data_IF_235770078836
#
_entry.id   IF_235770078836
#
_cell.length_a   1.000
_cell.length_b   1.000
_cell.length_c   1.000
_cell.angle_alpha   90.00
_cell.angle_beta   90.00
_cell.angle_gamma   90.00
#
_symmetry.space_group_name_H-M   'P 1'
#
loop_
_entity.id
_entity.type
_entity.pdbx_description
1 polymer ?
#
# COMPACT_ATOMS: atom_id res chain seq x y z
N UNK A 1 13.21 -1.20 8.76
CA UNK A 1 12.47 -2.39 8.29
C UNK A 1 11.38 -2.81 8.22
N UNK A 2 10.55 -3.47 7.10
CA UNK A 2 9.26 -3.47 6.76
C UNK A 2 8.73 -4.72 7.35
N UNK A 3 7.83 -5.26 6.94
CA UNK A 3 7.01 -6.50 7.95
C UNK A 3 8.26 -8.10 6.66
N UNK A 4 8.53 -7.84 5.85
CA UNK A 4 8.90 -8.79 5.01
C UNK A 4 10.42 -9.09 5.53
N UNK A 5 11.29 -7.93 5.44
CA UNK A 5 12.49 -7.66 6.62
C UNK A 5 12.58 -8.30 7.56
N UNK A 6 11.55 -7.93 8.51
CA UNK A 6 11.39 -8.91 10.27
C UNK A 6 11.21 -9.88 9.79
N UNK A 7 10.14 -10.85 9.06
CA UNK A 7 9.74 -11.95 8.76
C UNK A 7 11.42 -12.91 8.28
N UNK A 8 12.02 -12.12 7.49
CA UNK A 8 13.53 -13.00 7.08
C UNK A 8 14.18 -12.80 8.33
N UNK A 9 14.39 -11.91 9.19
CA UNK A 9 15.00 -11.85 10.21
C UNK A 9 14.72 -12.96 11.18
N UNK A 10 13.58 -12.86 11.48
CA UNK A 10 12.82 -14.16 12.78
C UNK A 10 13.21 -15.42 12.02
N UNK A 11 12.72 -15.84 10.85
CA UNK A 11 13.18 -17.00 10.28
C UNK A 11 15.06 -17.44 10.28
N UNK A 12 15.54 -16.83 10.30
CA UNK A 12 16.79 -16.99 10.20
C UNK A 12 17.04 -17.01 11.44
N UNK A 13 16.90 -16.18 12.33
CA UNK A 13 17.41 -16.09 14.07
C UNK A 13 16.64 -18.01 14.43
N UNK A 14 15.33 -18.04 13.79
CA UNK A 14 14.76 -19.73 14.44
C UNK A 14 15.55 -20.30 13.68
N UNK A 15 16.45 -20.52 12.46
CA UNK A 15 16.99 -21.42 11.85
C UNK A 15 17.91 -21.67 12.67
N UNK A 16 18.88 -20.84 12.99
CA UNK A 16 20.52 -20.72 14.03
C UNK A 16 19.85 -21.41 15.50
N UNK A 17 18.64 -20.85 16.02
CA UNK A 17 18.19 -21.62 17.08
C UNK A 17 17.95 -23.01 16.79
N UNK A 18 17.56 -23.61 15.71
CA UNK A 18 17.60 -25.21 15.56
C UNK A 18 18.48 -25.98 15.13
N UNK A 19 20.07 -25.17 15.10
CA UNK A 19 21.24 -25.53 14.28
C UNK A 19 20.99 -26.16 13.28
N UNK A 20 20.49 -24.98 12.58
CA UNK A 20 20.14 -25.18 11.10
C UNK A 20 20.98 -23.70 10.20
N UNK A 21 22.17 -23.51 10.13
CA UNK A 21 22.86 -22.48 10.30
C UNK A 21 22.63 -21.83 8.36
N UNK A 22 22.98 -23.40 7.97
CA UNK A 22 23.24 -23.66 6.47
C UNK A 22 21.47 -22.66 5.68
N UNK A 23 20.52 -22.81 6.69
CA UNK A 23 19.48 -22.21 6.14
C UNK A 23 19.56 -20.83 6.19
N UNK A 24 20.44 -19.71 6.85
CA UNK A 24 20.54 -18.09 7.30
C UNK A 24 20.46 -17.72 5.56
N UNK A 25 19.41 -17.06 4.64
CA UNK A 25 19.59 -16.88 3.17
C UNK A 25 21.04 -15.74 3.75
N UNK A 26 21.76 -15.54 2.72
CA UNK A 26 23.29 -14.10 2.39
C UNK A 26 22.45 -13.17 3.03
N UNK A 27 22.82 -12.41 3.77
CA UNK A 27 22.75 -10.99 3.57
C UNK A 27 23.02 -10.05 3.02
N UNK A 28 22.08 -8.91 1.84
CA UNK A 28 22.17 -8.14 1.10
C UNK A 28 23.36 -7.08 1.29
N UNK A 29 23.60 -6.56 2.86
CA UNK A 29 24.27 -5.86 3.13
C UNK A 29 23.41 -4.52 3.62
N UNK A 30 23.68 -3.57 4.10
CA UNK A 30 23.02 -2.48 5.21
C UNK A 30 24.39 -0.90 4.26
N UNK A 31 24.94 -1.19 4.18
CA UNK A 31 25.70 0.07 3.83
C UNK A 31 25.76 0.63 2.33
N UNK A 32 24.94 -0.32 1.40
CA UNK A 32 24.74 0.02 -0.27
C UNK A 32 22.78 0.11 0.10
N UNK A 33 22.40 1.38 -0.23
CA UNK A 33 20.98 0.92 -0.70
C UNK A 33 20.42 0.13 -2.19
N UNK A 34 20.30 -0.61 -2.23
CA UNK A 34 19.55 -1.38 -3.78
C UNK A 34 18.91 -0.28 -4.30
N UNK A 35 18.08 0.98 -4.39
CA UNK A 35 17.26 1.67 -4.57
C UNK A 35 17.93 2.75 -4.87
N UNK A 36 19.11 3.08 -4.08
CA UNK A 36 19.70 4.49 -5.03
C UNK A 36 19.82 4.72 -6.09
N UNK A 37 20.16 3.41 -7.25
CA UNK A 37 20.32 3.69 -8.56
C UNK A 37 19.31 3.18 -9.44
N UNK A 38 17.97 3.35 -8.67
CA UNK A 38 16.71 3.74 -9.38
C UNK A 38 16.54 4.93 -9.95
N UNK A 39 17.56 5.49 -10.77
CA UNK A 39 17.08 6.90 -11.89
C UNK A 39 15.98 6.75 -12.92
N UNK A 40 14.84 7.30 -12.26
CA UNK A 40 13.83 7.88 -13.17
C UNK A 40 13.74 9.29 -13.43
N UNK A 41 13.80 9.61 -14.53
CA UNK A 41 13.47 11.23 -14.55
C UNK A 41 12.48 11.59 -14.04
N UNK A 42 11.57 12.17 -13.08
CA UNK A 42 10.26 11.79 -12.93
C UNK A 42 9.79 13.18 -14.16
N UNK A 43 8.74 12.78 -15.01
CA UNK A 43 7.95 13.18 -15.93
C UNK A 43 6.94 14.43 -15.54
N UNK A 44 7.17 14.82 -13.72
CA UNK A 44 6.23 15.41 -13.53
C UNK A 44 6.44 16.97 -13.29
N UNK A 45 6.10 17.41 -14.38
CA UNK A 45 6.23 19.37 -14.22
C UNK A 45 4.98 19.64 -13.26
N UNK A 46 4.17 19.35 -13.29
CA UNK A 46 2.96 19.41 -13.02
C UNK A 46 2.50 19.84 -11.75
N UNK A 47 3.09 19.08 -10.54
CA UNK A 47 2.66 19.58 -8.76
C UNK A 47 3.23 21.24 -8.61
N UNK A 48 4.05 21.60 -9.49
CA UNK A 48 5.00 22.77 -9.10
C UNK A 48 4.79 24.13 -9.83
N UNK A 49 3.39 24.81 -9.59
CA UNK A 49 2.76 26.06 -10.66
C UNK A 49 3.12 27.12 -9.96
N UNK A 50 2.57 27.29 -8.68
CA UNK A 50 1.86 28.25 -7.46
C UNK A 50 3.00 28.47 -6.31
N UNK A 51 3.91 29.60 -6.20
CA UNK A 51 4.71 29.67 -5.30
C UNK A 51 3.72 30.19 -4.14
N UNK A 52 2.39 30.58 -4.46
CA UNK A 52 1.34 30.94 -3.40
C UNK A 52 0.65 29.98 -2.86
N UNK A 53 0.85 28.74 -4.28
CA UNK A 53 -0.06 27.63 -3.36
C UNK A 53 0.83 26.85 -2.71
N UNK A 54 1.78 26.83 -2.95
CA UNK A 54 3.27 26.40 -1.61
C UNK A 54 2.71 26.62 -0.21
N UNK A 55 2.70 28.09 -0.20
CA UNK A 55 3.07 28.81 1.15
C UNK A 55 1.80 28.40 1.62
N UNK A 56 0.49 28.34 0.83
CA UNK A 56 -0.84 28.03 1.33
C UNK A 56 -0.91 26.45 1.67
N UNK A 57 -0.68 25.42 1.03
CA UNK A 57 -0.44 24.28 1.30
C UNK A 57 0.65 23.82 2.73
N UNK A 58 1.67 24.56 2.82
CA UNK A 58 3.17 24.08 3.79
C UNK A 58 2.52 24.64 4.91
N UNK A 59 1.54 25.98 4.91
CA UNK A 59 1.25 26.49 6.58
C UNK A 59 -0.26 26.09 7.12
N UNK A 60 -1.21 26.66 5.81
CA UNK A 60 -2.40 26.53 6.29
C UNK A 60 -3.04 25.10 6.18
N UNK A 61 -2.84 24.34 4.89
CA UNK A 61 -2.33 22.83 5.00
C UNK A 61 -2.65 21.45 6.20
N UNK A 62 -1.37 21.96 6.94
CA UNK A 62 -0.86 21.19 8.16
C UNK A 62 -1.95 21.34 9.02
N UNK A 63 -1.93 23.22 9.58
CA UNK A 63 -2.93 23.50 10.33
C UNK A 63 -4.38 23.21 10.78
N UNK A 64 -4.71 23.13 9.32
CA UNK A 64 -6.21 22.94 8.99
C UNK A 64 -6.52 21.12 9.07
N UNK A 65 -5.22 20.44 8.61
CA UNK A 65 -5.52 19.07 9.08
C UNK A 65 -5.38 18.73 10.28
N UNK A 66 -4.24 19.46 11.19
CA UNK A 66 -4.18 19.36 12.73
C UNK A 66 -5.38 19.60 13.35
N UNK A 67 -6.18 20.84 13.12
CA UNK A 67 -7.54 21.24 13.69
C UNK A 67 -8.89 19.78 12.97
N UNK A 68 -8.50 19.81 11.99
CA UNK A 68 -9.62 18.56 11.69
C UNK A 68 -9.57 17.35 12.50
N UNK A 69 -8.39 16.96 12.68
CA UNK A 69 -7.50 15.58 13.29
C UNK A 69 -7.89 15.78 14.53
N UNK A 70 -7.73 16.53 15.25
CA UNK A 70 -8.23 16.76 16.89
C UNK A 70 -9.90 16.94 16.57
N UNK A 71 -10.47 17.95 15.97
CA UNK A 71 -11.81 17.30 15.85
C UNK A 71 -12.42 16.32 15.83
N UNK A 72 -11.83 15.13 14.76
CA UNK A 72 -11.93 14.32 14.61
C UNK A 72 -11.89 13.07 16.05
N UNK A 73 -10.44 13.49 16.26
CA UNK A 73 -10.30 12.37 17.44
C UNK A 73 -11.11 13.08 18.84
N UNK A 74 -11.36 14.19 19.22
CA UNK A 74 -12.14 14.48 20.50
C UNK A 74 -13.25 13.24 20.27
N UNK A 75 -14.46 13.22 19.73
CA UNK A 75 -15.93 12.42 19.57
C UNK A 75 -15.60 10.96 19.59
N UNK A 76 -13.98 10.59 18.95
CA UNK A 76 -14.67 9.31 18.64
C UNK A 76 -13.95 8.40 19.96
N UNK A 77 -15.24 7.37 20.72
CA UNK A 77 -14.75 6.74 21.81
C UNK A 77 -13.76 5.73 21.45
N UNK A 78 -13.37 5.80 22.90
CA UNK A 78 -11.65 4.65 22.92
C UNK A 78 -10.99 3.70 21.48
N UNK A 79 -10.10 4.08 21.06
CA UNK A 79 -9.47 3.25 20.07
C UNK A 79 -9.32 2.37 20.80
N UNK A 80 -10.46 0.84 20.12
CA UNK A 80 -10.44 -0.33 20.95
C UNK A 80 -9.80 -1.34 19.44
N UNK A 81 -8.58 -1.66 20.10
CA UNK A 81 -8.22 -2.66 19.04
C UNK A 81 -8.62 -4.30 19.09
N UNK A 82 -9.45 -4.62 17.90
CA UNK A 82 -10.43 -5.78 18.20
C UNK A 82 -10.10 -6.97 17.07
N UNK A 83 -9.28 -8.29 17.28
CA UNK A 83 -9.13 -9.40 16.42
C UNK A 83 -10.47 -9.92 15.98
N UNK A 84 -10.65 -10.01 14.89
CA UNK A 84 -11.41 -10.06 14.20
C UNK A 84 -10.42 -11.54 13.00
N UNK A 85 -11.05 -12.95 13.50
CA UNK A 85 -10.73 -13.66 13.17
C UNK A 85 -11.25 -14.93 11.84
N UNK A 86 -11.03 -14.73 10.48
CA UNK A 86 -11.91 -14.88 9.48
C UNK A 86 -11.41 -16.59 9.03
N UNK A 87 -11.86 -17.62 8.70
CA UNK A 87 -11.47 -19.13 8.41
C UNK A 87 -11.01 -18.95 6.82
N UNK A 88 -9.89 -19.29 6.44
CA UNK A 88 -9.27 -19.85 5.45
C UNK A 88 -10.33 -20.04 4.04
N UNK A 89 -11.19 -21.60 4.53
CA UNK A 89 -12.29 -21.63 3.95
C UNK A 89 -13.55 -20.81 3.70
N UNK A 90 -13.40 -19.81 4.38
CA UNK A 90 -14.41 -18.47 4.03
C UNK A 90 -14.05 -17.84 2.96
N UNK A 91 -12.95 -17.45 3.32
CA UNK A 91 -11.60 -16.83 2.25
C UNK A 91 -11.63 -17.00 0.91
N UNK A 92 -11.79 -18.30 0.77
CA UNK A 92 -11.80 -19.11 -0.55
C UNK A 92 -13.32 -19.22 -0.87
N UNK A 93 -14.29 -19.38 -0.69
CA UNK A 93 -15.24 -19.30 -1.11
C UNK A 93 -16.11 -18.06 -1.09
N UNK A 94 -15.65 -16.91 -0.58
CA UNK A 94 -15.76 -15.61 -0.73
C UNK A 94 -14.76 -14.95 -2.71
N UNK A 95 -13.60 -15.64 -2.68
CA UNK A 95 -13.10 -15.87 -3.70
C UNK A 95 -13.81 -16.55 -5.09
N UNK A 96 -13.89 -17.39 -4.96
CA UNK A 96 -14.94 -18.18 -5.66
C UNK A 96 -16.48 -17.34 -5.90
N UNK A 97 -17.02 -16.72 -5.06
CA UNK A 97 -18.23 -16.35 -5.49
C UNK A 97 -17.59 -14.76 -6.43
N UNK A 98 -17.00 -14.03 -5.87
CA UNK A 98 -15.94 -13.23 -6.40
C UNK A 98 -15.59 -13.37 -7.86
N UNK A 99 -15.33 -14.19 -8.01
CA UNK A 99 -14.86 -14.71 -9.64
C UNK A 99 -16.13 -15.01 -10.40
N UNK A 100 -17.30 -15.88 -9.63
CA UNK A 100 -18.34 -16.08 -10.55
C UNK A 100 -19.17 -14.51 -10.95
N UNK A 101 -19.22 -13.64 -9.80
CA UNK A 101 -19.95 -12.25 -10.13
C UNK A 101 -18.99 -11.84 -11.24
N UNK A 102 -17.63 -11.71 -11.35
CA UNK A 102 -16.91 -11.48 -12.54
C UNK A 102 -17.09 -11.74 -13.88
N UNK A 103 -17.35 -13.05 -13.58
CA UNK A 103 -17.72 -13.78 -14.69
C UNK A 103 -19.14 -14.12 -15.84
N UNK A 104 -20.28 -13.28 -14.98
CA UNK A 104 -21.10 -13.18 -15.27
C UNK A 104 -21.33 -11.27 -15.89
N UNK A 105 -20.02 -10.99 -15.93
CA UNK A 105 -20.19 -9.49 -16.22
C UNK A 105 -18.96 -9.00 -17.31
N UNK A 106 -18.79 -9.87 -18.63
CA UNK A 106 -17.57 -10.03 -19.39
C UNK A 106 -15.96 -10.07 -19.62
N UNK A 107 -16.00 -10.83 -18.06
CA UNK A 107 -14.32 -10.84 -18.20
C UNK A 107 -13.77 -12.16 -17.08
N UNK A 108 -12.95 -12.88 -17.27
CA UNK A 108 -12.10 -13.97 -16.50
C UNK A 108 -11.40 -13.19 -16.03
N UNK A 109 -11.58 -12.08 -15.11
CA UNK A 109 -10.66 -11.43 -14.20
C UNK A 109 -9.98 -12.22 -13.21
N UNK A 110 -8.97 -12.31 -12.92
CA UNK A 110 -7.96 -13.61 -11.72
C UNK A 110 -8.15 -12.25 -10.57
N UNK A 111 -8.83 -12.86 -9.47
CA UNK A 111 -8.96 -11.77 -8.40
C UNK A 111 -7.79 -12.59 -6.98
N UNK A 112 -7.48 -12.58 -6.01
CA UNK A 112 -6.26 -13.33 -5.13
C UNK A 112 -7.64 -13.10 -3.66
N UNK A 113 -7.43 -13.93 -2.84
CA UNK A 113 -8.21 -13.95 -1.67
C UNK A 113 -8.09 -12.54 -1.13
N UNK A 114 -6.67 -11.75 -1.01
CA UNK A 114 -6.05 -10.69 -0.15
C UNK A 114 -7.54 -9.44 -0.96
N UNK A 115 -7.21 -9.75 -2.36
CA UNK A 115 -8.22 -8.71 -2.83
C UNK A 115 -9.51 -8.65 -2.69
N UNK A 116 -10.06 -9.87 -2.37
CA UNK A 116 -11.82 -10.00 -1.85
C UNK A 116 -11.63 -10.15 -0.47
N UNK A 117 -10.57 -10.08 -0.05
CA UNK A 117 -10.80 -9.87 1.77
C UNK A 117 -10.48 -8.19 1.97
N UNK A 118 -10.21 -7.62 1.61
CA UNK A 118 -9.76 -5.93 1.32
C UNK A 118 -10.69 -5.15 0.60
N UNK A 119 -11.53 -5.97 -0.15
CA UNK A 119 -12.74 -5.70 -0.79
C UNK A 119 -14.00 -5.50 0.08
N UNK A 120 -14.18 -6.87 0.93
CA UNK A 120 -15.09 -6.74 1.78
C UNK A 120 -14.90 -6.31 2.66
N UNK A 121 -13.81 -6.26 3.65
CA UNK A 121 -13.44 -5.62 4.80
C UNK A 121 -13.63 -4.17 4.57
N UNK A 122 -13.28 -3.51 3.63
CA UNK A 122 -13.31 -1.68 3.26
C UNK A 122 -15.15 -1.77 2.94
N UNK A 123 -15.96 -2.36 2.46
CA UNK A 123 -17.30 -2.54 2.30
C UNK A 123 -18.09 -2.68 3.71
N UNK A 124 -17.50 -3.00 4.55
CA UNK A 124 -17.82 -3.22 5.73
C UNK A 124 -17.05 -2.25 6.78
N UNK A 125 -16.19 -1.39 6.72
CA UNK A 125 -15.68 -0.27 7.42
C UNK A 125 -16.57 0.80 6.89
N UNK A 126 -16.82 1.07 5.32
CA UNK A 126 -17.54 2.39 5.02
C UNK A 126 -18.72 2.37 5.64
N UNK A 127 -19.18 1.09 5.48
CA UNK A 127 -20.56 0.73 5.80
C UNK A 127 -21.01 1.56 7.22
N UNK A 128 -19.77 1.05 8.41
CA UNK A 128 -19.82 1.88 9.56
C UNK A 128 -20.00 3.32 9.95
N UNK A 129 -19.28 3.47 8.58
CA UNK A 129 -19.40 4.79 8.81
C UNK A 129 -20.18 6.15 8.13
N UNK A 130 -21.32 5.61 7.64
CA UNK A 130 -22.47 6.08 7.18
C UNK A 130 -22.10 7.36 6.52
N UNK A 131 -20.81 7.13 5.73
CA UNK A 131 -20.45 8.73 4.51
C UNK A 131 -21.91 8.84 3.81
N UNK A 132 -21.98 10.60 3.45
CA UNK A 132 -22.70 10.62 2.31
C UNK A 132 -22.04 9.97 0.72
N UNK A 133 -23.20 9.84 0.10
CA UNK A 133 -22.92 8.70 -0.66
C UNK A 133 -21.81 9.49 -1.95
N UNK A 134 -21.18 10.64 -1.89
CA UNK A 134 -20.34 11.49 -2.91
C UNK A 134 -19.10 11.14 -2.72
N UNK A 135 -18.69 10.86 -1.21
CA UNK A 135 -17.17 10.91 -0.54
C UNK A 135 -16.46 10.43 -1.50
N UNK A 136 -15.17 10.93 -1.50
CA UNK A 136 -14.31 9.69 -2.36
C UNK A 136 -13.82 8.94 -1.29
N UNK A 137 -13.64 8.01 -1.13
CA UNK A 137 -12.35 6.71 0.03
C UNK A 137 -11.46 6.32 -1.01
N UNK A 138 -10.22 6.45 -0.12
CA UNK A 138 -9.58 5.87 -0.55
C UNK A 138 -8.90 4.87 -0.04
N UNK A 139 -8.54 3.91 -0.62
CA UNK A 139 -8.40 2.74 -0.20
C UNK A 139 -6.52 2.07 -0.62
N UNK A 140 -6.11 2.32 0.82
CA UNK A 140 -4.17 2.24 0.48
C UNK A 140 -4.17 0.86 0.67
N UNK A 141 -3.55 0.18 -0.12
CA UNK A 141 -2.59 -1.53 0.04
C UNK A 141 -1.40 -1.27 -0.23
N UNK A 142 -0.55 -1.87 0.46
CA UNK A 142 0.66 -1.88 0.86
C UNK A 142 1.38 -2.88 -0.30
N UNK A 143 2.51 -3.16 -0.76
CA UNK A 143 2.50 -3.96 -1.80
C UNK A 143 4.96 -4.37 -1.77
N UNK A 144 4.94 -5.41 -1.91
CA UNK A 144 6.06 -5.07 -1.54
C UNK A 144 7.20 -5.39 -3.26
N UNK A 145 8.13 -4.43 -3.20
CA UNK A 145 8.93 -4.05 -4.34
C UNK A 145 10.01 -5.32 -5.19
N UNK A 146 10.01 -5.78 -3.70
CA UNK A 146 11.83 -6.70 -4.47
C UNK A 146 11.04 -7.68 -5.25
N UNK A 147 10.06 -8.51 -5.60
CA UNK A 147 9.74 -9.10 -6.46
C UNK A 147 10.02 -8.55 -8.15
N UNK A 148 9.63 -7.38 -8.01
CA UNK A 148 9.68 -6.57 -9.48
C UNK A 148 10.89 -5.88 -9.85
N UNK A 149 12.09 -6.43 -8.76
CA UNK A 149 13.26 -6.12 -9.08
C UNK A 149 14.59 -7.45 -8.54
N UNK A 150 14.26 -8.50 -9.23
CA UNK A 150 14.62 -9.74 -8.94
C UNK A 150 16.44 -9.23 -8.98
N UNK A 151 16.78 -8.28 -9.96
CA UNK A 151 18.34 -8.06 -10.32
C UNK A 151 18.92 -7.10 -9.24
N UNK A 152 17.87 -6.39 -8.21
CA UNK A 152 18.33 -5.96 -6.98
C UNK A 152 18.12 -6.24 -5.98
N UNK A 153 17.06 -7.13 -5.55
CA UNK A 153 16.74 -7.86 -4.73
C UNK A 153 16.53 -9.69 -5.45
N UNK A 154 17.88 -10.17 -5.40
CA UNK A 154 17.84 -11.77 -5.71
C UNK A 154 17.21 -12.74 -4.30
N UNK A 155 16.38 -13.78 -5.23
CA UNK A 155 15.41 -14.23 -4.10
C UNK A 155 16.12 -14.98 -2.94
N UNK A 156 17.20 -15.59 -3.10
CA UNK A 156 17.79 -16.23 -1.65
C UNK A 156 19.10 -15.06 -1.00
N UNK A 157 18.22 -13.75 -1.51
CA UNK A 157 19.36 -13.25 -0.37
C UNK A 157 18.34 -12.42 0.63
N UNK A 158 18.74 -11.84 1.92
CA UNK A 158 17.79 -11.40 2.98
C UNK A 158 18.28 -9.98 2.43
N UNK A 159 17.18 -8.95 2.30
CA UNK A 159 17.19 -7.68 2.72
C UNK A 159 16.03 -7.37 3.39
N UNK A 160 16.87 -6.86 4.47
CA UNK A 160 16.34 -5.99 5.77
C UNK A 160 15.50 -4.95 5.81
N UNK A 161 16.03 -3.99 4.51
CA UNK A 161 15.52 -2.65 4.30
C UNK A 161 13.80 -2.25 4.55
N UNK A 162 13.25 -1.67 4.50
CA UNK A 162 12.25 -1.30 3.67
C UNK A 162 11.96 -1.14 2.44
N UNK A 163 11.45 -2.04 1.56
CA UNK A 163 11.14 -1.90 0.07
C UNK A 163 9.64 -2.69 -0.13
N UNK A 164 8.64 -1.29 0.26
CA UNK A 164 6.96 -1.79 -0.28
C UNK A 164 6.45 -0.19 -0.72
N UNK A 165 5.62 -0.47 -1.28
CA UNK A 165 5.12 1.34 -1.85
C UNK A 165 3.72 0.90 -1.35
N UNK A 166 2.99 1.94 -1.39
CA UNK A 166 1.14 2.06 -1.21
C UNK A 166 0.40 1.74 -2.87
N UNK A 167 -0.26 1.10 -3.45
CA UNK A 167 -1.10 1.18 -4.41
C UNK A 167 -2.47 1.83 -3.68
N UNK A 168 -2.94 2.59 -4.31
CA UNK A 168 -3.83 3.73 -4.12
C UNK A 168 -5.37 3.16 -4.85
N UNK A 169 -6.65 3.02 -4.60
CA UNK A 169 -7.72 2.87 -5.30
C UNK A 169 -8.66 4.24 -4.46
N UNK A 170 -9.25 4.93 -5.54
CA UNK A 170 -10.00 6.04 -5.28
C UNK A 170 -11.49 5.97 -6.09
N UNK A 171 -12.29 5.70 -4.81
CA UNK A 171 -13.95 5.24 -5.58
C UNK A 171 -14.94 5.88 -4.52
N UNK A 172 -16.06 6.57 -4.72
CA UNK A 172 -16.97 7.19 -4.24
C UNK A 172 -17.90 6.11 -3.04
N UNK A 173 -17.84 6.49 -2.05
CA UNK A 173 -18.76 5.46 -1.03
C UNK A 173 -19.65 5.21 -1.44
N UNK A 174 -21.25 5.89 -2.42
CA UNK A 174 -21.69 4.65 -2.82
C UNK A 174 -21.21 3.50 -3.60
N UNK A 175 -20.18 3.63 -4.79
CA UNK A 175 -19.85 2.70 -5.27
C UNK A 175 -19.27 1.72 -4.39
N UNK A 176 -18.43 2.02 -3.81
CA UNK A 176 -17.96 0.60 -2.32
C UNK A 176 -19.30 0.11 -1.64
N UNK A 177 -20.45 0.99 -1.25
CA UNK A 177 -21.28 0.50 -0.87
C UNK A 177 -22.42 -0.24 -1.51
N UNK A 178 -22.53 0.00 -2.65
CA UNK A 178 -23.70 -0.78 -3.96
C UNK A 178 -23.40 -1.85 -4.48
N UNK A 179 -21.83 -1.80 -5.03
CA UNK A 179 -21.49 -2.13 -5.75
C UNK A 179 -20.83 -3.93 -5.07
N UNK A 180 -21.03 -5.49 -5.70
CA UNK A 180 -20.39 -6.17 -5.10
C UNK A 180 -19.16 -6.41 -4.50
N UNK A 181 -18.98 -7.38 -4.13
CA UNK A 181 -17.51 -7.84 -3.61
C UNK A 181 -16.36 -8.34 -5.24
N UNK A 182 -16.82 -8.88 -5.94
CA UNK A 182 -15.53 -8.96 -6.63
C UNK A 182 -15.49 -7.85 -7.74
N UNK A 183 -16.70 -6.84 -7.74
CA UNK A 183 -16.20 -5.51 -8.53
C UNK A 183 -15.28 -5.10 -7.65
N UNK A 184 -15.21 -4.49 -6.50
CA UNK A 184 -14.65 -4.06 -5.67
C UNK A 184 -13.06 -4.83 -5.58
N UNK A 185 -12.94 -5.88 -5.38
CA UNK A 185 -11.60 -6.99 -5.37
C UNK A 185 -11.30 -6.77 -7.09
N UNK A 186 -11.78 -6.75 -8.12
CA UNK A 186 -11.23 -6.29 -9.39
C UNK A 186 -10.81 -4.82 -9.80
N UNK A 187 -11.26 -4.04 -9.16
CA UNK A 187 -10.78 -2.35 -9.13
C UNK A 187 -9.59 -2.43 -8.08
N UNK A 188 -9.96 -2.73 -6.99
CA UNK A 188 -8.37 -3.48 -6.43
C UNK A 188 -7.61 -3.53 -6.98
N UNK A 189 -7.12 -4.74 -7.64
CA UNK A 189 -6.21 -5.76 -8.13
C UNK A 189 -6.19 -4.93 -9.59
N UNK A 190 -6.50 -4.24 -9.90
CA UNK A 190 -6.02 -3.52 -11.37
C UNK A 190 -5.61 -2.13 -11.00
N UNK A 191 -5.81 -1.28 -10.01
CA UNK A 191 -4.97 -0.18 -9.26
C UNK A 191 -3.65 -0.95 -8.73
N UNK A 192 -3.71 -1.84 -7.92
CA UNK A 192 -2.28 -2.59 -7.87
C UNK A 192 -1.54 -3.12 -8.49
N UNK A 193 -1.77 -3.68 -10.09
CA UNK A 193 -1.10 -4.20 -11.01
C UNK A 193 -0.48 -2.75 -11.42
N UNK A 194 -1.42 -2.02 -12.22
CA UNK A 194 -1.20 -0.48 -12.85
C UNK A 194 -0.21 0.57 -11.65
N UNK A 195 -0.14 0.40 -10.35
CA UNK A 195 1.38 0.64 -9.79
C UNK A 195 2.42 0.10 -9.72
N UNK A 196 2.23 -1.57 -9.39
CA UNK A 196 3.48 -2.09 -9.16
C UNK A 196 4.27 -2.34 -10.70
N UNK A 197 3.74 -1.90 -11.74
CA UNK A 197 5.25 -2.01 -13.12
C UNK A 197 6.38 -1.30 -12.54
N UNK A 198 7.54 -1.60 -12.98
CA UNK A 198 8.65 -1.92 -13.05
C UNK A 198 8.70 0.07 -13.23
N UNK A 199 8.24 0.78 -14.03
CA UNK A 199 8.70 1.95 -14.32
C UNK A 199 7.33 3.04 -12.98
N UNK A 200 6.22 2.41 -12.82
CA UNK A 200 5.54 3.50 -11.92
C UNK A 200 6.39 3.59 -10.83
N UNK A 201 6.74 1.92 -9.93
CA UNK A 201 7.89 2.12 -9.24
C UNK A 201 9.15 3.04 -9.25
N UNK A 202 9.82 3.19 -10.38
CA UNK A 202 10.88 3.96 -10.59
C UNK A 202 10.78 5.24 -10.11
N UNK A 203 9.58 5.91 -11.14
CA UNK A 203 9.03 7.01 -11.30
C UNK A 203 8.25 7.63 -9.77
N UNK A 204 7.79 6.75 -9.27
CA UNK A 204 7.34 7.20 -7.91
C UNK A 204 8.82 7.09 -6.42
N UNK A 205 9.69 6.42 -6.70
CA UNK A 205 11.22 6.77 -5.98
C UNK A 205 11.93 7.80 -6.67
N UNK A 206 11.80 7.92 -7.76
CA UNK A 206 12.01 9.57 -8.07
C UNK A 206 11.95 10.52 -7.48
N UNK A 207 10.68 10.90 -7.46
CA UNK A 207 9.50 12.17 -7.05
C UNK A 207 10.07 11.97 -5.75
N UNK A 208 9.69 10.92 -4.59
CA UNK A 208 9.90 10.74 -3.40
C UNK A 208 11.48 11.26 -3.12
N UNK A 209 12.64 10.98 -3.69
CA UNK A 209 13.65 11.17 -3.96
C UNK A 209 13.65 13.07 -3.82
N UNK A 210 12.78 13.75 -5.33
CA UNK A 210 13.49 14.94 -5.57
C UNK A 210 12.69 15.59 -4.17
N UNK A 211 11.77 15.52 -3.61
CA UNK A 211 10.79 15.80 -2.43
C UNK A 211 11.56 15.71 -1.08
N UNK A 212 12.48 14.23 -0.73
CA UNK A 212 13.41 14.91 0.50
C UNK A 212 14.56 15.55 0.13
N UNK A 213 15.04 15.70 -1.35
CA UNK A 213 16.16 16.68 -1.23
C UNK A 213 15.67 18.61 -1.20
N UNK A 214 14.61 18.50 -1.98
CA UNK A 214 13.89 19.81 -1.96
C UNK A 214 13.80 20.61 -0.39
N UNK A 215 13.62 19.47 0.69
CA UNK A 215 13.32 19.57 2.08
C UNK A 215 14.49 19.89 2.76
N UNK A 216 15.49 18.99 2.52
CA UNK A 216 16.81 19.35 2.64
C UNK A 216 17.46 20.56 2.83
N UNK A 217 16.92 21.19 1.24
CA UNK A 217 17.76 22.49 0.74
C UNK A 217 17.40 23.73 1.42
N UNK A 218 16.01 23.65 2.89
CA UNK A 218 16.11 24.96 3.44
C UNK A 218 16.51 25.17 5.02
N UNK A 219 17.75 23.90 5.54
CA UNK A 219 18.31 24.03 6.21
C UNK A 219 19.45 24.31 6.46
N UNK A 220 19.64 25.24 5.56
CA UNK A 220 21.37 25.96 5.94
C UNK A 220 21.19 27.75 5.79
#
# INVERSE_FOLDING_TARGET
MDASGRASLLNAWAAVLRGREDQVPPFLGFFKDPLADLNAQPPFEWFVRSQWMLILMQWLGPLLLVIRWIWEMIPCPKHEHRLVCIPGSIVTEMREAAIQELSAGDGEDFVSESDVLLAWWAQRIVQSMLPSGKIPVTLLNNFNIRPSFPDLFPRDTAYVGNAWLTAHTILPADEVLERPVGYLAFKLRHSLLAQRSKNQIRDYIAVQREGMEKTQGDLN
#
